data_IF_131018834757
#
_entry.id   IF_131018834757
#
_cell.length_a   1.000
_cell.length_b   1.000
_cell.length_c   1.000
_cell.angle_alpha   90.00
_cell.angle_beta   90.00
_cell.angle_gamma   90.00
#
_symmetry.space_group_name_H-M   'P 1'
#
loop_
_entity.id
_entity.type
_entity.pdbx_description
1 polymer ?
2 non-polymer ?
3 non-polymer ?
4 water ?
#
# COMPACT_ATOMS: atom_id res chain seq x y z
N UNK A 21 8.31 -8.88 -14.92
CA UNK A 21 9.38 -8.13 -15.56
C UNK A 21 8.82 -6.85 -16.19
N UNK A 22 7.53 -6.60 -15.98
CA UNK A 22 6.85 -5.45 -16.54
C UNK A 22 6.26 -4.58 -15.44
N UNK A 23 6.47 -3.27 -15.54
CA UNK A 23 5.85 -2.34 -14.61
C UNK A 23 4.43 -2.03 -15.07
N UNK A 24 3.58 -1.65 -14.12
CA UNK A 24 2.18 -1.42 -14.44
C UNK A 24 1.61 -0.27 -13.62
N UNK A 25 0.46 0.22 -14.08
CA UNK A 25 -0.28 1.30 -13.44
C UNK A 25 -1.76 0.99 -13.50
N UNK A 26 -2.50 1.34 -12.46
CA UNK A 26 -3.93 1.09 -12.38
C UNK A 26 -4.66 2.37 -12.01
N UNK A 27 -5.65 2.75 -12.81
CA UNK A 27 -6.43 3.95 -12.58
C UNK A 27 -7.62 3.66 -11.67
N UNK A 28 -7.92 4.62 -10.79
CA UNK A 28 -9.04 4.47 -9.88
C UNK A 28 -10.35 4.36 -10.66
N UNK A 29 -11.11 3.30 -10.38
CA UNK A 29 -12.38 3.05 -11.03
C UNK A 29 -13.30 2.36 -10.04
N UNK A 30 -14.56 2.78 -10.02
CA UNK A 30 -15.56 2.15 -9.16
C UNK A 30 -16.09 0.84 -9.74
N UNK A 31 -15.54 0.37 -10.86
CA UNK A 31 -15.96 -0.86 -11.51
C UNK A 31 -14.92 -1.95 -11.30
N UNK A 32 -15.19 -3.11 -11.89
CA UNK A 32 -14.33 -4.29 -11.87
C UNK A 32 -14.10 -4.83 -10.46
N UNK A 33 -14.93 -4.45 -9.48
CA UNK A 33 -14.83 -5.00 -8.14
C UNK A 33 -15.61 -6.30 -8.06
N UNK A 34 -14.92 -7.40 -7.77
CA UNK A 34 -15.56 -8.70 -7.74
C UNK A 34 -15.97 -9.07 -6.32
N UNK A 35 -17.10 -9.77 -6.14
CA UNK A 35 -17.52 -10.16 -4.79
C UNK A 35 -16.64 -11.28 -4.25
N UNK A 36 -16.22 -11.13 -3.00
CA UNK A 36 -15.39 -12.10 -2.30
C UNK A 36 -16.09 -12.72 -1.10
N UNK A 37 -16.78 -11.92 -0.31
CA UNK A 37 -17.55 -12.36 0.85
C UNK A 37 -18.78 -11.48 0.93
N UNK A 38 -19.83 -11.90 1.65
CA UNK A 38 -20.98 -11.03 1.86
C UNK A 38 -20.57 -9.65 2.39
N UNK A 39 -20.74 -8.63 1.55
CA UNK A 39 -20.36 -7.28 1.90
C UNK A 39 -18.90 -6.92 1.65
N UNK A 40 -18.12 -7.83 1.08
CA UNK A 40 -16.70 -7.61 0.83
C UNK A 40 -16.44 -7.73 -0.66
N UNK A 41 -15.96 -6.65 -1.26
CA UNK A 41 -15.56 -6.65 -2.67
C UNK A 41 -14.04 -6.50 -2.77
N UNK A 42 -13.44 -7.20 -3.72
CA UNK A 42 -11.99 -7.24 -3.88
C UNK A 42 -11.65 -6.89 -5.32
N UNK A 43 -10.47 -6.30 -5.51
CA UNK A 43 -9.97 -5.98 -6.84
C UNK A 43 -8.45 -5.88 -6.77
N UNK A 44 -7.76 -6.72 -7.53
CA UNK A 44 -6.30 -6.65 -7.61
C UNK A 44 -5.90 -5.47 -8.48
N UNK A 45 -5.16 -4.53 -7.91
CA UNK A 45 -4.75 -3.34 -8.65
C UNK A 45 -3.53 -3.62 -9.53
N UNK A 46 -2.39 -3.93 -8.90
CA UNK A 46 -1.16 -4.22 -9.60
C UNK A 46 -0.43 -5.34 -8.87
N UNK A 47 0.54 -5.94 -9.56
CA UNK A 47 1.41 -6.93 -8.95
C UNK A 47 2.73 -6.95 -9.70
N UNK A 48 3.75 -7.51 -9.06
CA UNK A 48 5.06 -7.59 -9.66
C UNK A 48 5.74 -8.91 -9.45
N UNK A 49 7.05 -8.89 -9.20
CA UNK A 49 7.82 -10.09 -9.00
C UNK A 49 7.85 -10.55 -7.54
N UNK A 50 7.61 -9.65 -6.59
CA UNK A 50 7.63 -9.99 -5.18
C UNK A 50 6.38 -9.58 -4.42
N UNK A 51 5.51 -8.76 -4.99
CA UNK A 51 4.34 -8.25 -4.27
C UNK A 51 3.10 -8.38 -5.14
N UNK A 52 1.96 -8.10 -4.51
CA UNK A 52 0.67 -8.01 -5.18
C UNK A 52 -0.21 -7.09 -4.35
N UNK A 53 -0.84 -6.12 -5.00
CA UNK A 53 -1.64 -5.11 -4.31
C UNK A 53 -3.11 -5.27 -4.68
N UNK A 54 -3.97 -5.35 -3.67
CA UNK A 54 -5.41 -5.45 -3.84
C UNK A 54 -6.10 -4.33 -3.08
N UNK A 55 -7.33 -4.05 -3.48
CA UNK A 55 -8.17 -3.07 -2.80
C UNK A 55 -9.48 -3.73 -2.37
N UNK A 56 -9.82 -3.59 -1.09
CA UNK A 56 -11.03 -4.17 -0.52
C UNK A 56 -12.05 -3.08 -0.26
N UNK A 57 -13.27 -3.29 -0.72
CA UNK A 57 -14.41 -2.43 -0.42
C UNK A 57 -15.34 -3.21 0.50
N UNK A 58 -15.47 -2.75 1.74
CA UNK A 58 -16.12 -3.51 2.81
C UNK A 58 -17.34 -2.73 3.30
N UNK A 59 -18.50 -3.36 3.25
CA UNK A 59 -19.73 -2.74 3.71
C UNK A 59 -19.81 -2.74 5.24
N UNK A 60 -20.65 -1.86 5.77
CA UNK A 60 -20.85 -1.76 7.21
C UNK A 60 -21.49 -3.04 7.74
N UNK A 61 -20.92 -3.57 8.83
CA UNK A 61 -21.42 -4.77 9.46
C UNK A 61 -20.77 -6.05 9.00
N UNK A 62 -20.10 -6.04 7.85
CA UNK A 62 -19.43 -7.23 7.35
C UNK A 62 -18.15 -7.48 8.14
N UNK A 63 -17.47 -8.58 7.81
CA UNK A 63 -16.24 -8.94 8.50
C UNK A 63 -15.44 -9.89 7.64
N UNK A 64 -14.14 -9.96 7.90
CA UNK A 64 -13.27 -10.92 7.24
C UNK A 64 -12.96 -12.05 8.22
N UNK A 65 -13.22 -13.30 7.85
CA UNK A 65 -13.01 -14.41 8.80
C UNK A 65 -11.54 -14.68 9.04
N UNK A 66 -11.29 -15.49 10.07
CA UNK A 66 -9.93 -15.82 10.46
C UNK A 66 -9.27 -16.70 9.40
N UNK A 67 -8.08 -16.30 8.97
CA UNK A 67 -7.33 -17.05 7.96
C UNK A 67 -5.84 -17.00 8.28
N UNK A 68 -5.12 -18.00 7.81
CA UNK A 68 -3.66 -18.06 7.90
C UNK A 68 -3.15 -18.46 6.52
N UNK A 69 -2.54 -17.51 5.82
CA UNK A 69 -1.99 -17.74 4.50
C UNK A 69 -0.48 -17.53 4.52
N UNK A 70 0.27 -18.28 3.69
CA UNK A 70 1.73 -18.14 3.63
C UNK A 70 2.20 -16.88 2.89
N UNK A 71 1.57 -15.75 3.22
CA UNK A 71 1.89 -14.48 2.59
C UNK A 71 1.93 -13.40 3.67
N UNK A 72 3.00 -12.62 3.68
CA UNK A 72 3.04 -11.45 4.55
C UNK A 72 2.07 -10.40 4.02
N UNK A 73 1.31 -9.79 4.92
CA UNK A 73 0.26 -8.86 4.56
C UNK A 73 0.49 -7.53 5.27
N UNK A 74 0.75 -6.49 4.50
CA UNK A 74 0.84 -5.13 5.01
C UNK A 74 -0.21 -4.28 4.33
N UNK A 75 -0.97 -3.50 5.12
CA UNK A 75 -2.15 -2.84 4.62
C UNK A 75 -2.23 -1.40 5.08
N UNK A 76 -3.20 -0.68 4.49
CA UNK A 76 -3.43 0.72 4.78
C UNK A 76 -4.93 0.97 4.64
N UNK A 77 -5.54 1.64 5.62
CA UNK A 77 -6.96 1.91 5.59
C UNK A 77 -7.18 3.28 4.95
N UNK A 78 -7.80 3.30 3.78
CA UNK A 78 -8.07 4.57 3.10
C UNK A 78 -9.16 5.34 3.82
N UNK A 79 -10.25 4.66 4.20
CA UNK A 79 -11.36 5.32 4.85
C UNK A 79 -12.14 4.29 5.65
N UNK A 80 -13.02 4.77 6.51
CA UNK A 80 -13.88 3.93 7.31
C UNK A 80 -13.32 3.68 8.69
N UNK A 81 -13.83 2.62 9.32
CA UNK A 81 -13.43 2.23 10.67
C UNK A 81 -13.65 0.73 10.82
N UNK A 82 -12.59 0.01 11.14
CA UNK A 82 -12.64 -1.44 11.34
C UNK A 82 -11.93 -1.78 12.64
N UNK A 83 -12.08 -3.04 13.05
CA UNK A 83 -11.36 -3.60 14.18
C UNK A 83 -10.50 -4.74 13.67
N UNK A 84 -9.19 -4.58 13.77
CA UNK A 84 -8.25 -5.57 13.28
C UNK A 84 -7.79 -6.47 14.43
N UNK A 85 -7.85 -7.77 14.21
CA UNK A 85 -7.39 -8.76 15.17
C UNK A 85 -6.16 -9.44 14.57
N UNK A 86 -5.02 -9.33 15.24
CA UNK A 86 -3.81 -10.03 14.83
C UNK A 86 -3.36 -10.91 15.99
N UNK A 87 -3.23 -12.21 15.73
CA UNK A 87 -2.93 -13.20 16.77
C UNK A 87 -3.88 -13.02 17.96
N UNK A 88 -3.33 -12.58 19.10
CA UNK A 88 -4.12 -12.32 20.29
C UNK A 88 -4.38 -10.83 20.50
N UNK A 89 -3.83 -9.96 19.66
CA UNK A 89 -3.97 -8.53 19.83
C UNK A 89 -5.22 -8.02 19.13
N UNK A 90 -5.80 -6.96 19.70
CA UNK A 90 -6.98 -6.31 19.14
C UNK A 90 -6.70 -4.83 18.99
N UNK A 91 -7.15 -4.25 17.87
CA UNK A 91 -6.88 -2.84 17.60
C UNK A 91 -8.00 -2.26 16.75
N UNK A 92 -8.50 -1.09 17.15
CA UNK A 92 -9.42 -0.34 16.31
C UNK A 92 -8.63 0.43 15.27
N UNK A 93 -9.04 0.31 14.00
CA UNK A 93 -8.33 0.93 12.87
C UNK A 93 -9.22 1.99 12.27
N UNK A 94 -8.66 3.17 12.03
CA UNK A 94 -9.34 4.29 11.40
C UNK A 94 -8.54 4.75 10.19
N UNK A 95 -9.05 5.78 9.51
CA UNK A 95 -8.44 6.27 8.28
C UNK A 95 -6.99 6.71 8.52
N UNK A 96 -6.09 6.20 7.70
CA UNK A 96 -4.67 6.52 7.79
C UNK A 96 -3.84 5.51 8.53
N UNK A 97 -4.46 4.63 9.31
CA UNK A 97 -3.73 3.62 10.05
C UNK A 97 -3.21 2.54 9.12
N UNK A 98 -2.16 1.85 9.56
CA UNK A 98 -1.53 0.80 8.78
C UNK A 98 -1.20 -0.38 9.69
N UNK A 99 -0.87 -1.51 9.06
CA UNK A 99 -0.57 -2.74 9.79
C UNK A 99 0.34 -3.60 8.94
N UNK A 100 0.95 -4.61 9.59
CA UNK A 100 1.77 -5.60 8.91
C UNK A 100 1.56 -6.94 9.61
N UNK A 101 1.08 -7.93 8.87
CA UNK A 101 0.74 -9.24 9.39
C UNK A 101 1.73 -10.25 8.82
N UNK A 102 2.50 -10.96 9.65
CA UNK A 102 3.48 -11.91 9.11
C UNK A 102 2.84 -13.13 8.47
N UNK A 103 3.67 -14.04 7.97
CA UNK A 103 3.16 -15.25 7.36
C UNK A 103 2.54 -16.16 8.42
N UNK A 104 1.44 -16.82 8.03
CA UNK A 104 0.85 -17.90 8.82
C UNK A 104 0.43 -17.45 10.22
N UNK A 105 0.08 -16.17 10.36
CA UNK A 105 -0.37 -15.62 11.64
C UNK A 105 -1.87 -15.42 11.57
N UNK A 106 -2.58 -15.90 12.59
CA UNK A 106 -4.03 -15.76 12.63
C UNK A 106 -4.43 -14.30 12.66
N UNK A 107 -5.38 -13.94 11.79
CA UNK A 107 -5.86 -12.57 11.72
C UNK A 107 -7.27 -12.57 11.14
N UNK A 108 -8.08 -11.64 11.65
CA UNK A 108 -9.43 -11.41 11.11
C UNK A 108 -9.82 -10.00 11.50
N UNK A 109 -10.90 -9.51 10.88
CA UNK A 109 -11.32 -8.14 11.09
C UNK A 109 -12.84 -8.05 11.10
N UNK A 110 -13.35 -7.04 11.80
CA UNK A 110 -14.77 -6.71 11.85
C UNK A 110 -14.95 -5.29 11.37
N UNK A 111 -15.81 -5.10 10.38
CA UNK A 111 -15.98 -3.81 9.71
C UNK A 111 -17.10 -3.06 10.40
N UNK A 112 -16.76 -1.93 11.03
CA UNK A 112 -17.75 -1.15 11.78
C UNK A 112 -18.48 -0.12 10.92
N UNK A 113 -17.81 0.43 9.91
CA UNK A 113 -18.42 1.37 8.98
C UNK A 113 -17.96 1.03 7.57
N UNK A 114 -18.63 1.61 6.59
CA UNK A 114 -18.22 1.45 5.19
C UNK A 114 -16.77 1.85 5.03
N UNK A 115 -15.90 0.87 4.78
CA UNK A 115 -14.46 1.11 4.76
C UNK A 115 -13.86 0.68 3.42
N UNK A 116 -12.67 1.23 3.16
CA UNK A 116 -11.87 0.89 2.00
C UNK A 116 -10.44 0.68 2.48
N UNK A 117 -9.85 -0.46 2.10
CA UNK A 117 -8.49 -0.78 2.52
C UNK A 117 -7.66 -1.21 1.31
N UNK A 118 -6.38 -0.87 1.34
CA UNK A 118 -5.40 -1.32 0.36
C UNK A 118 -4.48 -2.31 1.06
N UNK A 119 -4.28 -3.48 0.44
CA UNK A 119 -3.50 -4.55 1.04
C UNK A 119 -2.43 -5.02 0.07
N UNK A 120 -1.21 -5.21 0.57
CA UNK A 120 -0.10 -5.72 -0.22
C UNK A 120 0.29 -7.07 0.36
N UNK A 121 0.56 -8.03 -0.53
CA UNK A 121 0.95 -9.38 -0.13
C UNK A 121 2.33 -9.70 -0.67
N UNK A 122 3.14 -10.37 0.14
CA UNK A 122 4.47 -10.80 -0.29
C UNK A 122 4.72 -12.23 0.17
N UNK A 123 5.07 -13.15 -0.74
CA UNK A 123 5.28 -12.87 -2.16
C UNK A 123 3.98 -12.71 -2.95
N UNK A 124 4.11 -12.66 -4.28
CA UNK A 124 2.95 -12.47 -5.16
C UNK A 124 1.90 -13.54 -4.94
N UNK A 125 0.76 -13.16 -4.35
CA UNK A 125 -0.35 -14.08 -4.10
C UNK A 125 -1.02 -14.44 -5.41
N UNK A 126 -0.59 -15.52 -6.06
CA UNK A 126 -1.01 -15.82 -7.41
C UNK A 126 -2.51 -16.10 -7.51
N UNK A 127 -3.13 -16.56 -6.43
CA UNK A 127 -4.56 -16.82 -6.46
C UNK A 127 -5.38 -15.54 -6.59
N UNK A 128 -4.82 -14.39 -6.21
CA UNK A 128 -5.53 -13.12 -6.32
C UNK A 128 -5.31 -12.43 -7.66
N UNK A 129 -4.49 -13.00 -8.55
CA UNK A 129 -4.29 -12.41 -9.87
C UNK A 129 -5.58 -12.44 -10.66
N UNK A 130 -6.46 -13.41 -10.39
CA UNK A 130 -7.72 -13.50 -11.12
C UNK A 130 -8.66 -12.36 -10.82
N UNK A 131 -8.42 -11.58 -9.75
CA UNK A 131 -9.24 -10.42 -9.44
C UNK A 131 -8.70 -9.13 -10.08
N UNK A 132 -7.75 -9.25 -11.01
CA UNK A 132 -7.15 -8.05 -11.60
C UNK A 132 -8.18 -7.28 -12.39
N UNK A 133 -8.21 -5.96 -12.18
CA UNK A 133 -9.12 -5.13 -12.94
C UNK A 133 -8.68 -5.07 -14.40
N UNK A 134 -9.63 -4.76 -15.27
CA UNK A 134 -9.31 -4.59 -16.69
C UNK A 134 -8.64 -3.24 -16.98
N UNK A 135 -8.65 -2.31 -16.03
CA UNK A 135 -8.09 -0.97 -16.22
C UNK A 135 -6.62 -0.87 -15.83
N UNK A 136 -5.90 -1.97 -15.71
CA UNK A 136 -4.47 -1.94 -15.40
C UNK A 136 -3.66 -2.02 -16.69
N UNK A 137 -2.88 -0.96 -16.97
CA UNK A 137 -2.05 -0.90 -18.16
C UNK A 137 -0.61 -1.15 -17.76
N UNK A 138 0.20 -1.57 -18.74
CA UNK A 138 1.61 -1.86 -18.52
C UNK A 138 2.44 -0.63 -18.86
N UNK A 139 3.48 -0.38 -18.06
CA UNK A 139 4.34 0.80 -18.19
C UNK A 139 3.52 2.08 -18.11
N UNK B 21 9.60 -11.11 12.86
CA UNK B 21 8.66 -12.18 13.16
C UNK B 21 7.52 -11.69 14.05
N UNK B 22 7.47 -10.38 14.27
CA UNK B 22 6.46 -9.77 15.12
C UNK B 22 5.64 -8.78 14.30
N UNK B 23 4.32 -8.82 14.50
CA UNK B 23 3.42 -7.90 13.82
C UNK B 23 3.40 -6.54 14.54
N UNK B 24 3.02 -5.52 13.78
CA UNK B 24 2.99 -4.16 14.30
C UNK B 24 1.80 -3.41 13.72
N UNK B 25 1.46 -2.30 14.37
CA UNK B 25 0.36 -1.43 13.96
C UNK B 25 0.81 0.02 14.12
N UNK B 26 0.38 0.87 13.19
CA UNK B 26 0.76 2.27 13.20
C UNK B 26 -0.47 3.14 13.09
N UNK B 27 -0.61 4.09 14.02
CA UNK B 27 -1.73 5.02 14.01
C UNK B 27 -1.39 6.24 13.17
N UNK B 28 -2.39 6.74 12.44
CA UNK B 28 -2.17 7.92 11.61
C UNK B 28 -1.80 9.12 12.46
N UNK B 29 -0.69 9.75 12.13
CA UNK B 29 -0.22 10.92 12.85
C UNK B 29 0.51 11.84 11.88
N UNK B 30 0.24 13.14 11.98
CA UNK B 30 0.90 14.12 11.14
C UNK B 30 2.30 14.48 11.62
N UNK B 31 2.80 13.81 12.66
CA UNK B 31 4.12 14.07 13.22
C UNK B 31 5.08 12.95 12.82
N UNK B 32 6.30 13.05 13.32
CA UNK B 32 7.37 12.07 13.10
C UNK B 32 7.73 11.91 11.62
N UNK B 33 7.37 12.88 10.79
CA UNK B 33 7.75 12.86 9.38
C UNK B 33 9.15 13.45 9.22
N UNK B 34 10.08 12.65 8.69
CA UNK B 34 11.45 13.12 8.58
C UNK B 34 11.69 13.71 7.19
N UNK B 35 12.51 14.75 7.09
CA UNK B 35 12.81 15.35 5.78
C UNK B 35 13.74 14.45 4.98
N UNK B 36 13.40 14.24 3.72
CA UNK B 36 14.20 13.43 2.80
C UNK B 36 14.76 14.23 1.65
N UNK B 37 13.95 15.08 1.03
CA UNK B 37 14.33 15.96 -0.06
C UNK B 37 13.56 17.26 0.08
N UNK B 38 14.00 18.34 -0.59
CA UNK B 38 13.23 19.59 -0.58
C UNK B 38 11.77 19.38 -0.95
N UNK B 39 10.87 19.56 0.02
CA UNK B 39 9.45 19.37 -0.20
C UNK B 39 8.96 17.95 -0.05
N UNK B 40 9.84 17.01 0.32
CA UNK B 40 9.49 15.60 0.46
C UNK B 40 9.75 15.18 1.89
N UNK B 41 8.69 14.73 2.56
CA UNK B 41 8.79 14.15 3.90
C UNK B 41 8.50 12.66 3.84
N UNK B 42 9.23 11.88 4.62
CA UNK B 42 9.11 10.43 4.59
C UNK B 42 8.90 9.92 6.01
N UNK B 43 8.20 8.79 6.12
CA UNK B 43 7.97 8.14 7.40
C UNK B 43 7.67 6.67 7.15
N UNK B 44 8.48 5.78 7.72
CA UNK B 44 8.21 4.35 7.63
C UNK B 44 7.07 3.99 8.59
N UNK B 45 5.98 3.46 8.03
CA UNK B 45 4.83 3.12 8.86
C UNK B 45 5.04 1.77 9.55
N UNK B 46 5.14 0.70 8.77
CA UNK B 46 5.34 -0.65 9.29
C UNK B 46 6.28 -1.40 8.35
N UNK B 47 6.82 -2.51 8.86
CA UNK B 47 7.63 -3.39 8.04
C UNK B 47 7.65 -4.78 8.66
N UNK B 48 8.02 -5.77 7.86
CA UNK B 48 8.13 -7.14 8.32
C UNK B 48 9.37 -7.83 7.80
N UNK B 49 9.25 -9.10 7.44
CA UNK B 49 10.38 -9.85 6.91
C UNK B 49 10.50 -9.76 5.39
N UNK B 50 9.44 -9.38 4.69
CA UNK B 50 9.47 -9.30 3.24
C UNK B 50 9.07 -7.94 2.68
N UNK B 51 8.48 -7.06 3.48
CA UNK B 51 7.99 -5.78 2.99
C UNK B 51 8.41 -4.65 3.93
N UNK B 52 8.21 -3.44 3.46
CA UNK B 52 8.40 -2.23 4.26
C UNK B 52 7.51 -1.15 3.66
N UNK B 53 6.70 -0.51 4.50
CA UNK B 53 5.73 0.47 4.04
C UNK B 53 6.09 1.86 4.55
N UNK B 54 6.16 2.82 3.62
CA UNK B 54 6.45 4.21 3.93
C UNK B 54 5.32 5.09 3.42
N UNK B 55 5.25 6.30 3.98
CA UNK B 55 4.30 7.31 3.54
C UNK B 55 5.08 8.57 3.18
N UNK B 56 4.84 9.09 1.98
CA UNK B 56 5.50 10.29 1.48
C UNK B 56 4.52 11.44 1.50
N UNK B 57 4.93 12.56 2.08
CA UNK B 57 4.18 13.81 2.04
C UNK B 57 4.95 14.76 1.15
N UNK B 58 4.38 15.08 -0.02
CA UNK B 58 5.10 15.80 -1.07
C UNK B 58 4.37 17.10 -1.36
N UNK B 59 5.10 18.21 -1.25
CA UNK B 59 4.53 19.53 -1.51
C UNK B 59 4.39 19.78 -3.00
N UNK B 60 3.55 20.76 -3.34
CA UNK B 60 3.37 21.15 -4.73
C UNK B 60 4.68 21.69 -5.29
N UNK B 61 5.05 21.21 -6.48
CA UNK B 61 6.25 21.66 -7.15
C UNK B 61 7.48 20.80 -6.92
N UNK B 62 7.46 19.94 -5.90
CA UNK B 62 8.60 19.08 -5.61
C UNK B 62 8.68 17.95 -6.64
N UNK B 63 9.70 17.11 -6.50
CA UNK B 63 9.93 16.01 -7.42
C UNK B 63 10.79 14.96 -6.75
N UNK B 64 10.71 13.74 -7.26
CA UNK B 64 11.58 12.64 -6.85
C UNK B 64 12.62 12.41 -7.93
N UNK B 65 13.91 12.47 -7.62
CA UNK B 65 14.93 12.30 -8.67
C UNK B 65 14.99 10.86 -9.14
N UNK B 66 15.68 10.67 -10.27
CA UNK B 66 15.81 9.35 -10.87
C UNK B 66 16.69 8.45 -10.01
N UNK B 67 16.18 7.26 -9.69
CA UNK B 67 16.92 6.29 -8.88
C UNK B 67 16.64 4.89 -9.40
N UNK B 68 17.60 4.00 -9.14
CA UNK B 68 17.45 2.57 -9.40
C UNK B 68 17.93 1.82 -8.16
N UNK B 69 16.98 1.24 -7.42
CA UNK B 69 17.28 0.50 -6.21
C UNK B 69 16.88 -0.96 -6.37
N UNK B 70 17.62 -1.90 -5.76
CA UNK B 70 17.29 -3.33 -5.85
C UNK B 70 16.09 -3.73 -5.00
N UNK B 71 15.02 -2.94 -5.08
CA UNK B 71 13.79 -3.18 -4.35
C UNK B 71 12.62 -2.93 -5.28
N UNK B 72 11.70 -3.90 -5.34
CA UNK B 72 10.45 -3.70 -6.05
C UNK B 72 9.59 -2.68 -5.29
N UNK B 73 8.96 -1.78 -6.05
CA UNK B 73 8.20 -0.69 -5.47
C UNK B 73 6.77 -0.72 -6.01
N UNK B 74 5.81 -0.95 -5.11
CA UNK B 74 4.39 -0.84 -5.44
C UNK B 74 3.79 0.22 -4.54
N UNK B 75 3.04 1.15 -5.13
CA UNK B 75 2.59 2.33 -4.42
C UNK B 75 1.14 2.64 -4.67
N UNK B 76 0.62 3.55 -3.85
CA UNK B 76 -0.77 3.97 -3.91
C UNK B 76 -0.83 5.44 -3.52
N UNK B 77 -1.54 6.24 -4.32
CA UNK B 77 -1.65 7.66 -4.07
C UNK B 77 -2.89 7.92 -3.22
N UNK B 78 -2.67 8.40 -1.99
CA UNK B 78 -3.79 8.70 -1.10
C UNK B 78 -4.53 9.95 -1.59
N UNK B 79 -3.78 11.00 -1.93
CA UNK B 79 -4.37 12.26 -2.36
C UNK B 79 -3.36 13.01 -3.20
N UNK B 80 -3.83 14.05 -3.88
CA UNK B 80 -2.97 14.90 -4.68
C UNK B 80 -2.96 14.52 -6.15
N UNK B 81 -1.90 14.97 -6.83
CA UNK B 81 -1.73 14.70 -8.25
C UNK B 81 -0.25 14.75 -8.56
N UNK B 82 0.29 13.67 -9.11
CA UNK B 82 1.69 13.57 -9.48
C UNK B 82 1.80 13.01 -10.89
N UNK B 83 3.01 13.09 -11.44
CA UNK B 83 3.33 12.48 -12.73
C UNK B 83 4.43 11.46 -12.49
N UNK B 84 4.14 10.20 -12.77
CA UNK B 84 5.08 9.11 -12.57
C UNK B 84 5.81 8.82 -13.87
N UNK B 85 7.13 8.73 -13.80
CA UNK B 85 7.96 8.41 -14.96
C UNK B 85 8.57 7.02 -14.78
N UNK B 86 8.26 6.13 -15.71
CA UNK B 86 8.86 4.80 -15.80
C UNK B 86 9.54 4.70 -17.15
N UNK B 87 10.82 4.34 -17.13
CA UNK B 87 11.70 4.42 -18.31
C UNK B 87 11.58 5.81 -18.91
N UNK B 88 11.05 5.88 -20.13
CA UNK B 88 10.78 7.14 -20.80
C UNK B 88 9.30 7.50 -20.80
N UNK B 89 8.45 6.62 -20.27
CA UNK B 89 7.02 6.82 -20.29
C UNK B 89 6.58 7.64 -19.09
N UNK B 90 5.48 8.36 -19.28
CA UNK B 90 4.91 9.23 -18.26
C UNK B 90 3.44 8.91 -18.06
N UNK B 91 2.97 9.05 -16.83
CA UNK B 91 1.58 8.78 -16.47
C UNK B 91 1.18 9.75 -15.38
N UNK B 92 0.03 10.40 -15.57
CA UNK B 92 -0.53 11.25 -14.53
C UNK B 92 -1.25 10.39 -13.50
N UNK B 93 -0.95 10.63 -12.23
CA UNK B 93 -1.46 9.84 -11.12
C UNK B 93 -2.39 10.72 -10.30
N UNK B 94 -3.58 10.21 -9.99
CA UNK B 94 -4.54 10.93 -9.15
C UNK B 94 -4.95 10.03 -7.99
N UNK B 95 -5.82 10.57 -7.13
CA UNK B 95 -6.24 9.85 -5.94
C UNK B 95 -6.88 8.51 -6.31
N UNK B 96 -6.39 7.44 -5.68
CA UNK B 96 -6.88 6.11 -5.93
C UNK B 96 -6.05 5.31 -6.91
N UNK B 97 -5.18 5.96 -7.68
CA UNK B 97 -4.34 5.25 -8.63
C UNK B 97 -3.24 4.49 -7.91
N UNK B 98 -2.73 3.45 -8.56
CA UNK B 98 -1.67 2.62 -8.01
C UNK B 98 -0.66 2.31 -9.11
N UNK B 99 0.48 1.78 -8.69
CA UNK B 99 1.56 1.45 -9.62
C UNK B 99 2.40 0.34 -9.03
N UNK B 100 3.22 -0.27 -9.88
CA UNK B 100 4.19 -1.28 -9.43
C UNK B 100 5.44 -1.15 -10.29
N UNK B 101 6.57 -0.88 -9.65
CA UNK B 101 7.85 -0.68 -10.30
C UNK B 101 8.77 -1.84 -9.92
N UNK B 102 9.26 -2.63 -10.88
CA UNK B 102 10.13 -3.76 -10.53
C UNK B 102 11.51 -3.31 -10.05
N UNK B 103 12.36 -4.27 -9.73
CA UNK B 103 13.70 -3.98 -9.26
C UNK B 103 14.55 -3.36 -10.37
N UNK B 104 15.41 -2.41 -9.98
CA UNK B 104 16.44 -1.86 -10.85
C UNK B 104 15.85 -1.21 -12.10
N UNK B 105 14.64 -0.66 -12.00
CA UNK B 105 13.99 0.04 -13.10
C UNK B 105 14.04 1.52 -12.82
N UNK B 106 14.50 2.29 -13.80
CA UNK B 106 14.59 3.74 -13.65
C UNK B 106 13.20 4.34 -13.44
N UNK B 107 13.07 5.18 -12.42
CA UNK B 107 11.80 5.81 -12.13
C UNK B 107 12.05 7.12 -11.40
N UNK B 108 11.18 8.10 -11.68
CA UNK B 108 11.19 9.38 -10.98
C UNK B 108 9.79 9.97 -11.13
N UNK B 109 9.52 10.99 -10.33
CA UNK B 109 8.18 11.57 -10.30
C UNK B 109 8.26 13.08 -10.12
N UNK B 110 7.23 13.76 -10.62
CA UNK B 110 7.06 15.20 -10.45
C UNK B 110 5.72 15.47 -9.78
N UNK B 111 5.76 16.21 -8.68
CA UNK B 111 4.58 16.41 -7.84
C UNK B 111 3.88 17.70 -8.27
N UNK B 112 2.65 17.57 -8.76
CA UNK B 112 1.91 18.71 -9.28
C UNK B 112 1.11 19.45 -8.22
N UNK B 113 0.62 18.74 -7.21
CA UNK B 113 -0.11 19.36 -6.10
C UNK B 113 0.35 18.72 -4.80
N UNK B 114 -0.03 19.33 -3.68
CA UNK B 114 0.25 18.75 -2.37
C UNK B 114 -0.33 17.33 -2.34
N UNK B 115 0.55 16.34 -2.33
CA UNK B 115 0.14 14.94 -2.48
C UNK B 115 0.60 14.12 -1.30
N UNK B 116 -0.06 12.97 -1.13
CA UNK B 116 0.32 11.96 -0.14
C UNK B 116 0.30 10.60 -0.81
N UNK B 117 1.40 9.87 -0.70
CA UNK B 117 1.53 8.57 -1.34
C UNK B 117 2.02 7.55 -0.32
N UNK B 118 1.53 6.32 -0.44
CA UNK B 118 1.99 5.19 0.34
C UNK B 118 2.77 4.27 -0.58
N UNK B 119 3.96 3.87 -0.16
CA UNK B 119 4.84 3.04 -0.98
C UNK B 119 5.29 1.82 -0.19
N UNK B 120 5.25 0.66 -0.83
CA UNK B 120 5.71 -0.60 -0.25
C UNK B 120 6.93 -1.08 -1.02
N UNK B 121 7.93 -1.57 -0.30
CA UNK B 121 9.16 -2.06 -0.89
C UNK B 121 9.37 -3.53 -0.55
N UNK B 122 9.87 -4.29 -1.52
CA UNK B 122 10.19 -5.70 -1.35
C UNK B 122 11.53 -5.96 -2.03
N UNK B 123 12.52 -6.53 -1.31
CA UNK B 123 12.40 -6.97 0.08
C UNK B 123 12.49 -5.81 1.07
N UNK B 124 12.61 -6.14 2.36
CA UNK B 124 12.66 -5.13 3.40
C UNK B 124 13.78 -4.15 3.15
N UNK B 125 13.43 -2.92 2.76
CA UNK B 125 14.41 -1.87 2.49
C UNK B 125 15.03 -1.39 3.81
N UNK B 126 16.13 -2.01 4.21
CA UNK B 126 16.67 -1.79 5.55
C UNK B 126 17.12 -0.36 5.77
N UNK B 127 17.51 0.35 4.70
CA UNK B 127 17.93 1.73 4.85
C UNK B 127 16.78 2.65 5.27
N UNK B 128 15.53 2.24 5.02
CA UNK B 128 14.36 3.03 5.41
C UNK B 128 13.84 2.69 6.79
N UNK B 129 14.45 1.71 7.48
CA UNK B 129 13.99 1.36 8.83
C UNK B 129 14.23 2.51 9.79
N UNK B 130 15.27 3.32 9.55
CA UNK B 130 15.57 4.45 10.42
C UNK B 130 14.51 5.55 10.36
N UNK B 131 13.58 5.49 9.41
CA UNK B 131 12.49 6.44 9.32
C UNK B 131 11.25 6.00 10.09
N UNK B 132 11.40 5.03 10.98
CA UNK B 132 10.26 4.54 11.75
C UNK B 132 9.69 5.65 12.62
N UNK B 133 8.36 5.71 12.68
CA UNK B 133 7.65 6.73 13.46
C UNK B 133 7.85 6.59 14.97
N UNK B 134 8.70 5.66 15.42
CA UNK B 134 9.06 5.47 16.82
C UNK B 134 7.89 5.00 17.67
N UNK B 135 6.67 5.12 17.17
CA UNK B 135 5.50 4.69 17.91
C UNK B 135 5.23 3.22 17.61
N UNK B 136 4.52 2.95 16.52
CA UNK B 136 4.26 1.60 16.01
C UNK B 136 3.69 0.67 17.07
N UNK B 137 3.66 -0.63 16.74
CA UNK B 137 3.17 -1.72 17.60
C UNK B 137 2.04 -1.32 18.54
X LIG C 1 -7.78 -13.44 4.55
X LIG C 1 -7.57 -14.43 3.59
X LIG C 1 -7.54 -12.09 3.86
X LIG C 1 -8.54 -11.78 2.97
X LIG C 1 -7.46 -11.06 5.02
X LIG C 1 -6.91 -9.89 4.48
X LIG D 1 -5.34 -12.24 5.15
X LIG E 1 11.61 6.81 -5.14
X LIG E 1 10.30 6.97 -4.70
X LIG E 1 12.53 6.89 -3.90
X LIG E 1 12.38 5.78 -3.07
X LIG E 1 13.95 7.00 -4.48
X LIG E 1 14.78 7.42 -3.44
X LIG F 1 12.00 4.53 -5.71
#
# INVERSE_FOLDING_TARGET
MGSSHHHHHHSSGLVPRGSHMASMYAKHSAQNYQPLLPGIKIKTLVYGELTLMTEFVMDKGSSLPDHTHPYEQTGYLVSGKIILYIEDKKQQIMAGDSWCIPKNVHHHAEILENSVAVEVFAPTREEYIKYLDRTTVVE
MGSSHHHHHHSSGLVPRGSHMASMYAKHSAQNYQPLLPGIKIKTLVYGELTLMTEFVMDKGSSLPDHTHPYEQTGYLVSGKIILYIEDKKQQIMAGDSWCIPKNVHHHAEILENSVAVEVFAPTREEYIKYLDRTTVVE
GOL C1 O1 C2 O2 C3 O3
CU CU
GOL C1 O1 C2 O2 C3 O3
CU CU
#
